data_IF_232061310297
#
_entry.id   IF_232061310297
#
_cell.length_a   1.000
_cell.length_b   1.000
_cell.length_c   1.000
_cell.angle_alpha   90.00
_cell.angle_beta   90.00
_cell.angle_gamma   90.00
#
_symmetry.space_group_name_H-M   'P 1'
#
loop_
_entity.id
_entity.type
_entity.pdbx_description
1 polymer ?
#
# COMPACT_ATOMS: atom_id res chain seq x y z
N UNK A 1 0.08 12.67 11.91
CA UNK A 1 0.69 12.81 10.38
C UNK A 1 0.17 11.58 9.29
N UNK A 2 -0.25 12.30 8.30
CA UNK A 2 -1.29 11.38 7.61
C UNK A 2 -0.38 11.22 6.21
N UNK A 3 -0.27 9.88 5.55
CA UNK A 3 0.47 9.66 4.34
C UNK A 3 -0.60 8.90 3.56
N UNK A 4 0.05 9.29 2.31
CA UNK A 4 -0.74 8.02 1.19
C UNK A 4 0.13 7.37 0.25
N UNK A 5 -0.12 6.30 0.01
CA UNK A 5 0.86 5.67 -1.23
C UNK A 5 -0.47 4.45 -2.54
N UNK A 6 0.41 5.19 -3.15
CA UNK A 6 -0.67 4.77 -4.41
C UNK A 6 0.31 3.76 -5.13
N UNK A 7 -0.11 2.39 -5.28
CA UNK A 7 0.18 1.28 -5.81
C UNK A 7 -0.79 0.85 -7.28
N UNK A 8 0.08 0.56 -8.49
CA UNK A 8 -0.17 -0.04 -9.38
C UNK A 8 -1.23 -1.16 -9.33
N UNK A 9 -2.52 -1.22 -9.83
CA UNK A 9 -3.27 -2.46 -9.52
C UNK A 9 -4.73 -2.60 -10.79
N UNK A 10 -4.85 -3.49 -10.50
CA UNK A 10 -5.98 -3.59 -11.81
C UNK A 10 -7.05 -4.91 -10.96
N UNK A 11 -8.35 -4.42 -10.72
CA UNK A 11 -9.45 -5.10 -9.74
C UNK A 11 -10.14 -5.95 -11.09
N UNK A 12 -9.35 -5.89 -12.15
CA UNK A 12 -10.05 -7.13 -13.22
C UNK A 12 -9.27 -8.47 -13.47
N UNK A 13 -8.05 -8.92 -12.58
CA UNK A 13 -6.89 -9.67 -12.62
C UNK A 13 -7.36 -10.25 -10.97
N UNK A 14 -8.30 -10.22 -10.50
CA UNK A 14 -8.57 -10.72 -9.16
C UNK A 14 -7.20 -10.27 -8.09
N UNK A 15 -6.44 -9.72 -8.21
CA UNK A 15 -5.41 -9.16 -7.35
C UNK A 15 -5.28 -7.68 -6.47
N UNK A 16 -5.17 -7.78 -5.31
CA UNK A 16 -5.49 -6.62 -3.96
C UNK A 16 -4.05 -6.66 -3.70
N UNK A 17 -4.07 -5.20 -3.01
CA UNK A 17 -3.07 -4.94 -1.79
C UNK A 17 -3.46 -5.45 -0.49
N UNK A 18 -2.69 -5.82 0.12
CA UNK A 18 -3.08 -6.02 1.43
C UNK A 18 -1.70 -5.56 2.69
N UNK A 19 -2.20 -4.95 3.57
CA UNK A 19 -0.94 -4.44 4.63
C UNK A 19 -0.90 -5.52 6.11
N UNK A 20 0.45 -5.85 5.97
CA UNK A 20 0.82 -6.82 6.75
C UNK A 20 1.57 -7.04 7.64
N UNK A 21 1.82 -7.28 8.83
CA UNK A 21 3.43 -6.78 10.25
C UNK A 21 3.03 -5.31 10.36
N UNK A 22 1.63 -4.68 10.19
CA UNK A 22 1.71 -3.24 10.68
C UNK A 22 1.85 -2.95 12.11
N UNK A 23 3.08 -2.36 12.95
CA UNK A 23 2.68 -1.99 14.33
C UNK A 23 1.79 -0.90 14.65
N UNK A 24 0.79 -0.95 15.12
CA UNK A 24 -0.20 -0.45 15.17
C UNK A 24 0.03 0.62 16.39
N UNK A 25 1.24 0.60 16.89
CA UNK A 25 1.94 1.71 17.97
C UNK A 25 2.15 2.75 17.15
N UNK A 26 2.99 3.04 15.70
CA UNK A 26 3.40 3.77 15.00
C UNK A 26 2.46 3.75 13.93
N UNK A 27 1.81 2.99 13.44
CA UNK A 27 0.37 3.26 12.45
C UNK A 27 -0.68 3.34 12.78
N UNK A 28 -1.61 4.13 12.30
CA UNK A 28 -2.99 3.64 11.78
C UNK A 28 -3.50 3.44 10.60
N UNK A 29 -4.44 2.19 9.93
CA UNK A 29 -4.24 2.76 8.89
C UNK A 29 -5.65 2.77 8.35
N UNK A 30 -6.23 4.01 7.61
CA UNK A 30 -7.57 4.38 7.49
C UNK A 30 -8.64 3.48 5.96
N UNK A 31 -7.79 2.76 5.36
CA UNK A 31 -7.89 2.67 4.30
C UNK A 31 -7.58 2.10 2.98
N UNK A 32 -7.72 0.97 2.03
CA UNK A 32 -7.24 0.60 1.14
C UNK A 32 -8.14 0.50 -0.09
N UNK A 33 -7.80 1.79 -0.87
CA UNK A 33 -9.10 1.58 -2.05
C UNK A 33 -8.16 1.80 -3.55
N UNK A 34 -9.34 0.62 -3.97
CA UNK A 34 -8.86 0.71 -5.34
C UNK A 34 -9.59 2.19 -6.16
N UNK A 35 -8.99 2.65 -6.93
CA UNK A 35 -9.33 3.49 -7.77
C UNK A 35 -9.07 3.67 -8.95
N UNK A 36 -9.69 4.01 -10.29
CA UNK A 36 -9.50 3.43 -11.82
C UNK A 36 -8.13 4.76 -11.94
N UNK A 37 -7.94 4.84 -12.76
CA UNK A 37 -6.99 5.75 -13.71
C UNK A 37 -7.96 6.71 -13.88
N UNK A 38 -7.84 8.03 -13.53
CA UNK A 38 -8.50 8.98 -14.61
C UNK A 38 -8.48 8.80 -16.39
N UNK A 39 -8.99 8.64 -16.71
CA UNK A 39 -9.45 8.22 -18.63
C UNK A 39 -10.96 8.85 -19.19
N UNK A 40 -10.55 9.27 -20.04
CA UNK A 40 -11.85 9.98 -20.87
C UNK A 40 -12.59 8.39 -21.52
N UNK A 41 -12.20 7.64 -21.14
CA UNK A 41 -12.86 6.24 -21.82
C UNK A 41 -12.26 5.01 -20.86
N UNK A 42 -13.13 4.80 -19.99
CA UNK A 42 -12.84 3.97 -18.84
C UNK A 42 -13.47 2.60 -19.49
N UNK A 43 -12.73 2.16 -19.72
CA UNK A 43 -12.91 0.30 -20.49
C UNK A 43 -12.60 -0.61 -19.64
N UNK A 44 -13.31 -1.68 -19.62
CA UNK A 44 -13.53 -2.73 -18.84
C UNK A 44 -11.84 -3.78 -19.03
N UNK A 45 -10.59 -3.59 -17.78
CA UNK A 45 -9.86 -3.86 -17.94
C UNK A 45 -8.59 -2.94 -17.81
N UNK A 46 -8.92 -1.73 -17.96
CA UNK A 46 -8.61 -0.54 -17.90
C UNK A 46 -7.87 -0.82 -16.46
N UNK A 47 -6.48 -0.94 -16.25
CA UNK A 47 -5.73 -0.75 -14.84
C UNK A 47 -5.97 0.76 -13.81
N UNK A 48 -5.33 0.36 -12.58
CA UNK A 48 -5.95 1.44 -12.09
C UNK A 48 -4.85 1.38 -10.96
N UNK A 49 -5.19 2.38 -9.64
CA UNK A 49 -4.12 2.18 -8.83
C UNK A 49 -5.13 1.72 -7.56
N UNK A 50 -3.91 1.39 -6.32
CA UNK A 50 -4.64 1.48 -5.08
C UNK A 50 -4.00 2.14 -4.21
N UNK A 51 -4.65 3.10 -3.22
CA UNK A 51 -4.05 3.96 -2.39
C UNK A 51 -4.66 3.77 -1.31
N UNK A 52 -3.70 3.38 -0.55
CA UNK A 52 -3.15 3.21 0.62
C UNK A 52 -3.48 4.72 1.91
N UNK A 53 -4.37 4.75 2.54
CA UNK A 53 -4.35 6.08 3.49
C UNK A 53 -3.63 5.38 4.83
N UNK A 54 -2.82 6.29 5.68
CA UNK A 54 -2.76 5.84 7.11
C UNK A 54 -2.41 7.35 7.49
N UNK A 55 -1.71 7.13 8.99
CA UNK A 55 -1.73 7.95 9.91
C UNK A 55 -0.34 7.14 10.71
N UNK A 56 1.25 8.09 10.88
CA UNK A 56 2.60 7.96 11.43
C UNK A 56 1.43 8.58 13.20
N UNK A 57 1.18 7.85 13.50
CA UNK A 57 1.23 8.08 15.53
C UNK A 57 2.27 8.32 16.82
N UNK A 58 3.80 8.01 16.17
CA UNK A 58 5.27 7.63 16.40
C UNK A 58 5.95 8.11 16.06
N UNK A 59 6.86 9.12 16.31
CA UNK A 59 7.93 9.89 15.40
C UNK A 59 9.48 8.79 15.86
N UNK A 60 10.06 8.46 14.55
CA UNK A 60 10.97 7.28 14.11
C UNK A 60 10.68 6.54 13.03
N UNK A 61 11.46 5.72 12.91
CA UNK A 61 11.58 4.91 11.53
C UNK A 61 10.59 3.58 11.87
N UNK A 62 9.64 3.15 11.12
CA UNK A 62 9.30 1.73 11.45
C UNK A 62 9.06 1.37 10.06
N UNK A 63 8.38 -0.13 9.74
CA UNK A 63 8.10 -0.73 8.30
C UNK A 63 7.13 -1.27 8.37
N UNK A 64 6.39 -2.05 7.67
CA UNK A 64 5.76 -2.67 7.75
C UNK A 64 5.20 -2.92 5.76
N UNK A 65 4.80 -4.44 5.58
CA UNK A 65 4.73 -5.27 4.07
C UNK A 65 3.48 -4.83 3.32
N UNK A 66 3.50 -4.70 2.58
CA UNK A 66 2.33 -4.69 1.48
C UNK A 66 2.39 -5.72 0.35
N UNK A 67 1.61 -6.60 0.28
CA UNK A 67 1.60 -7.46 -0.35
C UNK A 67 0.06 -7.29 -1.14
N UNK A 68 0.66 -8.04 -2.70
CA UNK A 68 -0.11 -8.01 -3.95
C UNK A 68 -0.41 -9.48 -3.89
N UNK A 69 -1.71 -9.94 -3.39
CA UNK A 69 -2.06 -11.75 -3.99
C UNK A 69 -3.62 -11.48 -4.48
N UNK A 70 -4.29 -12.78 -4.67
CA UNK A 70 -5.22 -12.93 -5.12
C UNK A 70 -6.12 -14.22 -3.80
N UNK A 71 -6.77 -13.73 -3.26
CA UNK A 71 -7.29 -14.31 -2.22
C UNK A 71 -7.66 -16.11 -2.46
N UNK A 72 -8.30 -16.05 -3.57
CA UNK A 72 -7.87 -18.14 -3.91
C UNK A 72 -6.88 -18.46 -4.71
N UNK A 73 -5.24 -17.89 -4.37
CA UNK A 73 -4.66 -18.33 -5.01
C UNK A 73 -3.76 -19.29 -3.93
N UNK A 74 -4.08 -19.90 -3.02
CA UNK A 74 -3.47 -20.51 -1.62
C UNK A 74 -2.87 -18.96 -1.16
N UNK A 75 -3.11 -17.81 -1.22
CA UNK A 75 -2.54 -16.71 -0.76
C UNK A 75 -0.48 -16.24 -0.93
N UNK A 76 -0.51 -17.31 -2.40
CA UNK A 76 0.82 -16.84 -3.18
C UNK A 76 1.07 -15.39 -3.39
N UNK A 77 2.21 -14.70 -2.90
CA UNK A 77 2.38 -13.02 -3.04
C UNK A 77 2.82 -13.25 -4.60
N UNK A 78 2.22 -11.88 -5.47
CA UNK A 78 2.62 -12.14 -6.51
C UNK A 78 3.91 -11.04 -6.38
N UNK A 79 3.79 -9.84 -5.87
CA UNK A 79 4.18 -8.93 -5.30
C UNK A 79 4.31 -8.57 -3.77
N UNK A 80 5.64 -8.15 -3.27
CA UNK A 80 5.52 -7.83 -2.27
C UNK A 80 6.53 -6.35 -1.89
N UNK A 81 6.01 -5.86 -1.15
CA UNK A 81 6.87 -4.36 -1.16
C UNK A 81 6.89 -4.36 0.42
N UNK A 82 8.48 -3.84 1.17
CA UNK A 82 8.90 -3.57 2.19
C UNK A 82 8.51 -1.87 2.17
N UNK A 83 7.45 -1.45 2.89
CA UNK A 83 7.39 -0.02 3.23
C UNK A 83 8.22 0.78 4.34
N UNK A 84 9.47 1.62 4.05
CA UNK A 84 9.79 2.31 5.44
C UNK A 84 9.60 3.82 5.90
N UNK A 85 8.96 4.46 6.66
CA UNK A 85 8.31 5.35 6.79
C UNK A 85 9.07 5.92 8.16
N UNK A 86 10.27 7.14 7.83
CA UNK A 86 11.07 7.76 8.19
C UNK A 86 10.15 8.80 9.22
N UNK A 87 10.23 9.47 10.12
CA UNK A 87 9.11 10.34 10.58
C UNK A 87 9.84 10.97 12.19
N UNK A 88 9.76 12.20 11.94
CA UNK A 88 10.38 13.41 13.16
C UNK A 88 8.55 13.67 13.54
N UNK A 89 8.59 14.11 14.84
CA UNK A 89 7.66 14.33 16.24
C UNK A 89 6.28 15.47 15.12
N UNK A 90 7.03 15.98 14.18
CA UNK A 90 6.23 16.83 13.13
C UNK A 90 6.18 16.77 12.09
N UNK A 91 6.52 15.91 11.55
CA UNK A 91 6.65 15.43 9.89
C UNK A 91 7.05 14.18 9.48
N UNK A 92 6.44 13.71 8.47
CA UNK A 92 7.05 12.92 7.64
C UNK A 92 8.24 12.96 6.88
N UNK A 93 9.60 12.09 6.96
CA UNK A 93 10.56 12.60 6.32
C UNK A 93 10.96 12.07 5.18
N UNK A 94 10.97 10.46 5.14
CA UNK A 94 10.83 9.68 4.04
C UNK A 94 9.79 8.66 3.75
N UNK A 95 9.35 8.68 2.43
CA UNK A 95 8.65 6.93 2.33
C UNK A 95 9.44 6.12 1.70
N UNK A 96 9.87 5.06 1.84
CA UNK A 96 10.84 4.28 0.76
C UNK A 96 9.66 3.31 0.65
N UNK A 97 9.83 2.75 -0.61
CA UNK A 97 8.91 1.50 -0.95
C UNK A 97 10.54 0.31 -1.54
N UNK A 98 10.39 -0.92 -0.69
CA UNK A 98 11.68 -1.74 -1.20
C UNK A 98 10.83 -2.78 -1.95
N UNK A 99 10.65 -3.25 -3.47
CA UNK A 99 10.23 -4.43 -3.76
C UNK A 99 11.53 -5.91 -2.91
N UNK A 100 10.37 -6.92 -2.44
CA UNK A 100 10.84 -7.77 -1.70
C UNK A 100 11.34 -9.20 -3.14
N UNK A 101 12.20 -9.27 -3.71
CA UNK A 101 11.87 -10.70 -4.34
C UNK A 101 12.17 -11.71 -3.08
N UNK A 102 11.56 -13.29 -3.71
CA UNK A 102 12.09 -14.59 -3.06
C UNK A 102 13.49 -15.06 -3.47
#
# INVERSE_FOLDING_TARGET
MNFEIDLASNATTGYSWSARDVDEQYYSLDDIVYQSYPSKNVHAGSGGYCRLVGKVKKAGQSQFNLIYCRDWDSGKPKLTYRVTISSTKTKISKIKLTEMSE
#
